data_IF_962882185434
#
_entry.id   IF_962882185434
#
_cell.length_a   1.000
_cell.length_b   1.000
_cell.length_c   1.000
_cell.angle_alpha   90.00
_cell.angle_beta   90.00
_cell.angle_gamma   90.00
#
_symmetry.space_group_name_H-M   'P 1'
#
loop_
_entity.id
_entity.type
_entity.pdbx_description
1 polymer ?
#
# COMPACT_ATOMS: atom_id res chain seq x y z
N UNK A 1 -5.43 -11.73 -29.25
CA UNK A 1 -4.56 -11.82 -27.86
C UNK A 1 -4.99 -11.67 -26.37
N UNK A 2 -4.96 -12.46 -26.06
CA UNK A 2 -5.64 -12.58 -24.27
C UNK A 2 -4.33 -11.36 -23.56
N UNK A 3 -4.70 -10.16 -22.99
CA UNK A 3 -3.35 -9.09 -22.75
C UNK A 3 -3.42 -9.22 -21.48
N UNK A 4 -2.69 -9.68 -20.73
CA UNK A 4 -1.83 -9.97 -19.59
C UNK A 4 -1.94 -9.01 -18.79
N UNK A 5 -2.54 -9.29 -17.41
CA UNK A 5 -2.17 -7.78 -16.50
C UNK A 5 -1.67 -8.88 -15.31
N UNK A 6 -0.86 -8.22 -14.68
CA UNK A 6 0.11 -8.41 -13.47
C UNK A 6 -0.73 -7.64 -11.94
N UNK A 7 -1.08 -8.56 -11.74
CA UNK A 7 -1.53 -8.04 -9.74
C UNK A 7 -0.29 -8.63 -8.70
N UNK A 8 0.43 -7.00 -8.41
CA UNK A 8 1.47 -6.81 -8.09
C UNK A 8 0.76 -6.70 -6.28
N UNK A 9 1.55 -7.46 -4.92
CA UNK A 9 0.48 -7.40 -4.12
C UNK A 9 2.06 -6.58 -2.86
N UNK A 10 2.16 -5.35 -2.48
CA UNK A 10 3.45 -4.82 -2.23
C UNK A 10 2.74 -4.86 -0.69
N UNK A 11 3.33 -5.33 0.26
CA UNK A 11 3.40 -5.83 2.09
C UNK A 11 3.93 -4.51 2.61
N UNK A 12 3.49 -4.12 3.88
CA UNK A 12 3.39 -3.14 4.48
C UNK A 12 4.84 -3.00 5.07
N UNK A 13 5.46 -4.18 5.35
CA UNK A 13 6.92 -4.88 5.60
C UNK A 13 8.09 -4.54 4.95
N UNK A 14 7.61 -4.85 3.73
CA UNK A 14 8.69 -4.55 2.48
C UNK A 14 9.40 -3.53 2.24
N UNK A 15 9.27 -2.25 2.47
CA UNK A 15 9.71 -1.03 2.22
C UNK A 15 10.87 -0.49 3.28
N UNK A 16 12.13 -1.58 3.30
CA UNK A 16 13.28 -1.10 3.91
C UNK A 16 14.00 -0.47 3.26
N UNK A 17 15.68 -0.21 3.24
CA UNK A 17 16.80 0.47 3.10
C UNK A 17 17.42 -0.17 1.74
N UNK A 18 17.10 -1.10 1.21
CA UNK A 18 17.28 -2.31 0.11
C UNK A 18 16.19 -2.75 -0.65
N UNK A 19 14.80 -1.63 -0.60
CA UNK A 19 14.14 -2.76 -1.46
C UNK A 19 13.96 -2.18 -2.43
N UNK A 20 14.03 -2.60 -3.34
CA UNK A 20 13.81 -2.40 -5.03
C UNK A 20 12.64 -2.30 -5.60
N UNK A 21 11.62 -2.80 -4.57
CA UNK A 21 10.79 -3.42 -5.56
C UNK A 21 9.82 -2.09 -6.10
N UNK A 22 9.91 -0.71 -5.89
CA UNK A 22 9.40 -0.04 -6.04
C UNK A 22 9.80 0.55 -7.97
N UNK A 23 11.14 0.48 -7.72
CA UNK A 23 12.18 0.50 -8.94
C UNK A 23 11.77 -0.50 -9.91
N UNK A 24 11.71 -1.72 -9.60
CA UNK A 24 11.33 -2.80 -10.40
C UNK A 24 10.26 -2.70 -11.14
N UNK A 25 8.85 -2.12 -10.45
CA UNK A 25 7.26 -2.09 -10.62
C UNK A 25 7.89 -0.75 -12.08
N UNK A 26 8.80 -0.14 -11.78
CA UNK A 26 8.58 1.71 -12.61
C UNK A 26 9.58 0.63 -14.06
N UNK A 27 10.59 -0.18 -13.77
CA UNK A 27 11.30 -0.70 -14.44
C UNK A 27 10.22 -1.52 -15.69
N UNK A 28 9.30 -2.33 -15.02
CA UNK A 28 8.40 -3.06 -16.05
C UNK A 28 7.49 -2.16 -16.34
N UNK A 29 6.94 -1.24 -16.32
CA UNK A 29 5.67 -0.13 -16.89
C UNK A 29 6.64 0.36 -17.53
N UNK A 30 7.87 0.13 -17.58
CA UNK A 30 8.71 0.95 -19.08
C UNK A 30 8.78 0.13 -20.22
N UNK A 31 8.91 -1.23 -19.77
CA UNK A 31 8.89 -2.33 -21.00
C UNK A 31 7.39 -2.67 -21.17
N UNK A 32 6.34 -1.93 -21.41
CA UNK A 32 5.31 -1.57 -21.12
C UNK A 32 4.35 -2.93 -20.52
N UNK A 33 4.84 -3.96 -19.53
CA UNK A 33 4.32 -4.08 -18.75
C UNK A 33 3.20 -3.79 -18.24
N UNK A 34 1.76 -4.23 -18.13
CA UNK A 34 0.62 -3.71 -17.97
C UNK A 34 0.30 -4.44 -16.27
N UNK A 35 0.21 -3.72 -15.09
CA UNK A 35 0.38 -3.84 -13.96
C UNK A 35 -0.74 -3.14 -13.22
N UNK A 36 -1.23 -4.03 -11.85
CA UNK A 36 -2.20 -3.35 -10.62
C UNK A 36 -1.18 -3.56 -9.51
N UNK A 37 -0.88 -2.31 -8.94
CA UNK A 37 -0.43 -2.48 -7.81
C UNK A 37 -1.43 -2.01 -6.11
N UNK A 38 -1.35 -3.32 -5.58
CA UNK A 38 -2.41 -3.33 -4.88
C UNK A 38 -1.59 -3.34 -3.34
N UNK A 39 -1.60 -2.77 -2.05
CA UNK A 39 -1.14 -2.26 -0.79
C UNK A 39 -1.97 -2.90 0.33
N UNK A 40 -1.22 -2.78 1.40
CA UNK A 40 -1.94 -3.14 3.10
C UNK A 40 -0.94 -1.63 3.36
N UNK A 41 -1.59 -1.53 5.14
CA UNK A 41 -0.92 -0.81 5.73
C UNK A 41 -1.18 -0.89 7.39
N UNK A 42 -1.06 -2.25 7.19
CA UNK A 42 -1.50 -2.97 8.83
C UNK A 42 -0.45 -2.05 10.13
N UNK A 43 0.55 -2.15 9.66
CA UNK A 43 1.37 -1.22 10.68
C UNK A 43 1.36 -0.12 10.69
N UNK A 44 0.64 0.94 10.47
CA UNK A 44 0.94 2.35 9.79
C UNK A 44 -0.87 2.47 10.64
N UNK A 45 -1.57 1.68 10.33
CA UNK A 45 -2.94 1.97 10.57
C UNK A 45 -3.02 1.87 12.35
N UNK A 46 -2.18 0.33 12.72
CA UNK A 46 -1.87 0.05 14.00
C UNK A 46 -1.23 1.95 15.05
N UNK A 47 -0.18 2.27 14.03
CA UNK A 47 0.19 3.43 14.73
C UNK A 47 -0.54 4.69 14.69
N UNK A 48 -1.19 4.83 14.31
CA UNK A 48 -2.04 6.08 13.75
C UNK A 48 -3.52 5.58 14.77
N UNK A 49 -3.88 4.42 14.88
CA UNK A 49 -5.11 4.18 15.99
C UNK A 49 -4.28 4.45 17.41
N UNK A 50 -2.92 3.91 17.98
CA UNK A 50 -2.61 4.26 18.80
C UNK A 50 -2.37 5.37 19.75
N UNK A 51 -1.99 6.29 18.31
CA UNK A 51 -1.60 8.04 18.40
C UNK A 51 -3.20 8.20 18.86
N UNK A 52 -4.70 7.97 18.50
CA UNK A 52 -5.67 8.37 18.76
C UNK A 52 -6.18 7.75 19.95
N UNK A 53 -6.01 6.77 20.72
CA UNK A 53 -6.03 6.35 22.12
C UNK A 53 -6.78 4.88 21.51
N UNK A 54 -6.97 4.77 20.30
CA UNK A 54 -7.25 3.24 19.69
C UNK A 54 -6.58 2.09 20.20
N UNK A 55 -7.40 0.79 20.84
CA UNK A 55 -6.69 -0.34 20.45
C UNK A 55 -7.11 -1.14 19.64
N UNK A 56 -5.65 -1.65 18.61
CA UNK A 56 -6.39 -2.29 17.59
C UNK A 56 -5.90 -3.69 18.24
N UNK A 57 -7.24 -4.82 17.40
CA UNK A 57 -7.47 -5.81 17.56
C UNK A 57 -7.55 -6.78 16.67
N UNK A 58 -6.66 -7.85 16.47
CA UNK A 58 -6.70 -8.64 15.39
C UNK A 58 -7.13 -10.40 15.95
N UNK A 59 -7.62 -11.16 14.68
CA UNK A 59 -8.56 -12.66 14.85
C UNK A 59 -8.01 -13.24 14.02
N UNK A 60 -7.50 -14.52 13.76
CA UNK A 60 -7.11 -14.71 12.75
C UNK A 60 -6.44 -14.59 11.56
N UNK A 61 -5.13 -13.29 12.10
CA UNK A 61 -4.64 -12.47 11.11
C UNK A 61 -5.04 -11.44 10.73
N UNK A 62 -6.59 -10.96 10.77
CA UNK A 62 -7.44 -10.18 10.33
C UNK A 62 -7.78 -9.50 11.32
N UNK A 63 -7.75 -7.92 10.91
CA UNK A 63 -8.31 -6.82 12.15
C UNK A 63 -9.77 -6.73 12.16
N UNK A 64 -10.27 -6.59 13.63
CA UNK A 64 -11.10 -6.19 14.40
C UNK A 64 -11.68 -5.29 13.95
N UNK A 65 -12.25 -3.92 12.74
CA UNK A 65 -12.85 -2.89 13.03
C UNK A 65 -14.05 -2.82 13.30
N UNK A 66 -14.14 -2.13 13.96
CA UNK A 66 -15.39 -0.98 14.13
C UNK A 66 -15.60 0.15 13.77
N UNK A 67 -16.62 0.66 14.02
CA UNK A 67 -17.21 1.74 13.57
C UNK A 67 -16.15 3.02 13.30
N UNK A 68 -15.57 3.21 14.76
CA UNK A 68 -15.04 4.29 15.14
C UNK A 68 -13.36 4.44 14.44
N UNK A 69 -12.67 3.18 14.38
CA UNK A 69 -11.65 2.78 13.83
C UNK A 69 -11.62 2.62 11.97
N UNK A 70 -12.71 2.45 11.33
CA UNK A 70 -13.21 2.68 9.95
C UNK A 70 -12.48 3.72 9.52
N UNK A 71 -12.79 4.85 9.96
CA UNK A 71 -12.75 6.07 9.47
C UNK A 71 -11.08 6.45 9.85
N UNK A 72 -10.30 5.69 10.41
CA UNK A 72 -9.10 5.60 10.54
C UNK A 72 -8.15 5.20 9.44
N UNK A 73 -8.40 3.65 9.40
CA UNK A 73 -8.05 2.36 8.71
C UNK A 73 -8.02 3.34 6.85
N UNK A 74 -9.33 4.08 6.90
CA UNK A 74 -9.34 4.43 5.50
C UNK A 74 -9.01 5.53 5.18
N UNK A 75 -8.45 6.55 5.92
CA UNK A 75 -7.59 7.34 6.09
C UNK A 75 -6.26 7.46 5.58
N UNK A 76 -6.22 6.60 6.59
CA UNK A 76 -4.73 6.12 6.34
C UNK A 76 -4.23 4.93 5.64
N UNK A 77 -5.10 4.28 4.63
CA UNK A 77 -4.63 3.33 3.63
C UNK A 77 -4.85 4.05 2.36
N UNK A 78 -6.08 4.70 2.67
CA UNK A 78 -6.12 5.75 1.10
C UNK A 78 -4.93 6.76 1.18
N UNK A 79 -5.32 7.67 1.92
CA UNK A 79 -4.77 9.24 2.28
C UNK A 79 -3.58 8.96 2.46
N UNK A 80 -2.95 8.42 3.34
CA UNK A 80 -1.54 8.51 3.61
C UNK A 80 -0.61 7.30 3.03
N UNK A 81 -0.68 6.27 2.83
CA UNK A 81 -0.34 5.12 2.45
C UNK A 81 -0.11 4.56 1.26
N UNK A 82 -1.14 5.10 0.73
CA UNK A 82 -1.78 5.15 -0.73
C UNK A 82 -1.10 6.44 -1.54
N UNK A 83 -0.74 7.43 -1.24
CA UNK A 83 -0.16 8.68 -1.28
C UNK A 83 1.01 8.62 -1.36
N UNK A 84 1.83 8.44 -0.42
CA UNK A 84 3.17 8.35 -0.28
C UNK A 84 3.69 7.39 -1.33
N UNK A 85 2.99 6.23 -1.79
CA UNK A 85 3.11 4.69 -2.98
C UNK A 85 3.46 5.47 -4.15
N UNK A 86 2.50 6.09 -4.55
CA UNK A 86 2.21 7.25 -5.91
C UNK A 86 3.22 8.23 -6.06
N UNK A 87 3.32 8.90 -4.42
CA UNK A 87 4.48 9.74 -5.02
C UNK A 87 5.61 9.08 -5.09
N UNK A 88 6.37 7.95 -4.57
CA UNK A 88 7.29 7.99 -4.73
C UNK A 88 7.34 7.07 -5.97
N UNK A 89 6.49 6.31 -6.69
CA UNK A 89 6.50 5.71 -7.90
C UNK A 89 6.58 6.30 -8.69
N UNK A 90 5.64 7.65 -9.08
CA UNK A 90 6.09 9.14 -9.97
C UNK A 90 7.59 9.58 -9.66
N UNK A 91 7.92 9.56 -8.74
CA UNK A 91 9.47 10.36 -8.12
C UNK A 91 10.14 9.27 -9.44
N UNK A 92 10.04 8.02 -9.05
CA UNK A 92 10.87 7.40 -10.02
C UNK A 92 10.61 7.36 -11.05
N UNK A 93 9.89 8.12 -12.11
CA UNK A 93 9.29 8.06 -13.47
C UNK A 93 8.76 7.17 -13.87
N UNK A 94 7.95 6.51 -12.84
CA UNK A 94 6.67 5.63 -12.98
C UNK A 94 5.64 6.99 -13.32
N UNK A 95 4.46 6.39 -13.84
CA UNK A 95 3.48 6.96 -13.67
C UNK A 95 2.00 6.34 -12.72
N UNK A 96 1.44 6.50 -12.31
CA UNK A 96 0.95 5.78 -10.93
C UNK A 96 -0.28 6.73 -10.63
N UNK A 97 -1.14 6.14 -10.27
CA UNK A 97 -2.43 6.80 -9.72
C UNK A 97 -3.20 5.76 -9.05
N UNK A 98 -3.59 5.97 -7.69
CA UNK A 98 -4.48 5.48 -7.02
C UNK A 98 -4.83 6.17 -6.14
#
# INVERSE_FOLDING_TARGET
>A
MIEHIAVVKIGGSTLGQSDTSLADLVSLQKRSERMIVVHGGGGEVSQWSSRLGLESRFTGGLRVTGEDELGVVAAVLAGLVNKRLVLQLNALGGRAVG
#
